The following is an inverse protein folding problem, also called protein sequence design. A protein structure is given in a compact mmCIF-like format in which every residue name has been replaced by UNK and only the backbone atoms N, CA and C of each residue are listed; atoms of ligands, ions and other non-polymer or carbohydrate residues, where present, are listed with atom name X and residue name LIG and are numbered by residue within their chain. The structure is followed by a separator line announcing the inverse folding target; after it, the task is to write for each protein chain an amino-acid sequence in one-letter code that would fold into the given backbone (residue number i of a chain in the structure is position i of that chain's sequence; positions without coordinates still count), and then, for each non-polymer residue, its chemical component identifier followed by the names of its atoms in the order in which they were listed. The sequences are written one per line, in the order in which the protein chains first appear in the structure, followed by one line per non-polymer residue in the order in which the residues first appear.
data_IF_776415518622
#
_entry.id   IF_776415518622
#
_cell.length_a   1.000
_cell.length_b   1.000
_cell.length_c   1.000
_cell.angle_alpha   90.00
_cell.angle_beta   90.00
_cell.angle_gamma   90.00
#
_symmetry.space_group_name_H-M   'P 1'
#
loop_
_entity.id
_entity.type
_entity.pdbx_description
1 polymer ?
#
# COMPACT_ATOMS: atom_id res chain seq x y z
N UNK A 1 9.06 5.56 31.14
CA UNK A 1 9.18 4.91 29.51
C UNK A 1 8.91 5.40 28.27
N UNK A 2 9.39 5.32 27.61
CA UNK A 2 8.91 6.57 26.22
C UNK A 2 9.72 5.78 25.17
N UNK A 3 8.84 4.70 24.76
CA UNK A 3 9.60 4.11 23.36
C UNK A 3 7.98 3.63 22.79
N UNK A 4 7.42 4.05 22.33
CA UNK A 4 6.21 3.47 21.90
C UNK A 4 5.19 4.11 20.25
N UNK A 5 6.38 5.28 20.02
CA UNK A 5 5.53 6.26 19.20
C UNK A 5 6.16 6.88 17.89
N UNK A 6 7.17 5.75 17.80
CA UNK A 6 7.80 6.17 16.21
C UNK A 6 8.02 4.77 15.02
N UNK A 7 7.14 3.61 14.89
CA UNK A 7 6.68 2.75 14.11
C UNK A 7 5.59 2.79 13.07
N UNK A 8 4.54 3.20 13.88
CA UNK A 8 3.44 3.20 13.27
C UNK A 8 3.15 4.17 12.16
N UNK A 9 3.78 5.05 12.34
CA UNK A 9 3.67 6.36 10.92
C UNK A 9 4.53 5.44 9.49
N UNK A 10 5.27 4.90 9.99
CA UNK A 10 5.72 4.28 8.96
C UNK A 10 5.57 2.81 8.08
N UNK A 11 4.43 2.43 8.54
CA UNK A 11 3.29 1.72 7.78
C UNK A 11 2.43 1.86 6.77
N UNK A 12 2.07 3.05 7.04
CA UNK A 12 0.83 3.50 6.02
C UNK A 12 1.31 3.89 4.95
N UNK A 13 0.94 3.43 3.84
CA UNK A 13 0.87 3.35 2.73
C UNK A 13 1.27 4.72 1.51
N UNK A 14 1.63 5.29 0.73
CA UNK A 14 1.49 6.81 0.41
C UNK A 14 1.43 6.69 -1.13
N UNK A 15 0.68 7.83 -1.99
CA UNK A 15 1.04 7.46 -2.96
C UNK A 15 2.12 8.35 -3.38
N UNK A 16 2.73 7.32 -4.60
CA UNK A 16 4.07 7.43 -5.24
C UNK A 16 5.21 5.90 -4.05
N UNK A 17 4.23 5.51 -3.27
CA UNK A 17 5.36 4.61 -3.00
C UNK A 17 5.36 3.38 -3.97
N UNK A 18 6.60 2.63 -3.79
CA UNK A 18 6.90 1.69 -4.50
C UNK A 18 6.54 -0.04 -3.74
N UNK A 19 5.95 -0.46 -4.76
CA UNK A 19 4.88 -2.02 -3.70
C UNK A 19 4.94 -3.43 -4.68
N UNK A 20 4.84 -4.43 -3.60
CA UNK A 20 4.54 -5.81 -4.55
C UNK A 20 3.70 -6.27 -4.41
N UNK A 21 2.59 -7.01 -5.03
CA UNK A 21 1.06 -7.17 -4.53
C UNK A 21 1.30 -8.88 -4.21
N UNK A 22 0.85 -9.31 -3.44
CA UNK A 22 1.41 -11.10 -3.40
C UNK A 22 0.48 -12.07 -4.48
N UNK A 23 -0.56 -11.24 -5.16
CA UNK A 23 -1.10 -12.50 -6.63
C UNK A 23 -0.37 -11.79 -7.75
N UNK A 24 0.77 -10.76 -8.05
CA UNK A 24 1.37 -10.21 -9.30
C UNK A 24 2.44 -10.03 -9.33
N UNK A 25 3.37 -10.62 -10.11
CA UNK A 25 4.41 -10.78 -10.15
C UNK A 25 4.67 -9.53 -10.52
N UNK A 26 5.88 -8.45 -10.39
CA UNK A 26 6.39 -7.42 -10.80
C UNK A 26 6.32 -6.26 -9.79
N UNK A 27 6.75 -5.05 -9.91
CA UNK A 27 6.66 -3.86 -8.78
C UNK A 27 5.49 -2.84 -9.71
N UNK A 28 4.68 -2.34 -8.39
CA UNK A 28 4.02 -1.18 -8.94
C UNK A 28 4.08 0.04 -8.19
N UNK A 29 3.50 1.21 -8.50
CA UNK A 29 3.60 1.94 -8.06
C UNK A 29 2.45 2.78 -7.41
N UNK A 30 2.15 3.50 -6.25
CA UNK A 30 0.88 3.63 -5.64
C UNK A 30 0.47 4.50 -6.09
N UNK A 31 -0.86 4.70 -7.03
CA UNK A 31 -1.47 5.91 -7.33
C UNK A 31 -2.23 6.55 -6.33
N UNK A 32 -2.97 5.74 -5.63
CA UNK A 32 -4.11 6.75 -4.35
C UNK A 32 -4.19 5.75 -3.69
N UNK A 33 -4.89 6.18 -2.53
CA UNK A 33 -4.48 5.50 -1.24
C UNK A 33 -6.47 6.25 -0.69
N UNK A 34 -7.57 5.36 -0.99
CA UNK A 34 -8.63 5.54 -0.33
C UNK A 34 -8.68 5.22 0.95
N UNK A 35 -9.18 5.54 1.79
CA UNK A 35 -10.23 5.28 3.08
C UNK A 35 -11.00 3.96 2.69
N UNK A 36 -11.25 3.11 3.74
CA UNK A 36 -12.06 1.90 3.77
C UNK A 36 -13.54 2.38 3.00
N UNK A 37 -14.79 1.62 2.33
CA UNK A 37 -15.64 1.90 1.52
C UNK A 37 -16.78 1.82 3.04
N UNK A 38 -16.44 1.20 3.53
CA UNK A 38 -17.64 0.75 5.14
C UNK A 38 -16.73 -0.08 6.00
N UNK A 39 -17.95 0.39 7.14
CA UNK A 39 -17.51 0.73 8.42
C UNK A 39 -17.16 -0.65 8.95
N UNK A 40 -17.07 -1.84 8.70
CA UNK A 40 -16.99 -2.94 8.84
C UNK A 40 -15.45 -3.52 7.51
N UNK A 41 -14.64 -2.70 6.99
CA UNK A 41 -14.05 -3.12 6.10
C UNK A 41 -12.81 -2.97 7.04
N UNK A 42 -11.91 -3.36 7.44
CA UNK A 42 -10.71 -2.97 8.34
C UNK A 42 -9.08 -2.47 7.48
N UNK A 43 -9.11 -2.04 6.48
CA UNK A 43 -8.69 -2.17 5.22
C UNK A 43 -8.61 -0.96 4.36
N UNK A 44 -7.82 -0.23 3.97
CA UNK A 44 -7.71 0.68 2.97
C UNK A 44 -7.86 0.02 1.47
N UNK A 45 -8.38 0.77 0.09
CA UNK A 45 -8.73 0.49 -1.04
C UNK A 45 -7.38 1.11 -1.51
N UNK A 46 -6.04 0.41 -2.08
CA UNK A 46 -5.23 1.18 -3.03
C UNK A 46 -5.04 0.42 -4.10
N UNK A 47 -4.93 1.52 -4.87
CA UNK A 47 -4.92 1.57 -6.67
C UNK A 47 -3.18 1.81 -6.50
N UNK A 48 -2.63 0.73 -7.84
CA UNK A 48 -1.62 0.67 -7.95
C UNK A 48 -1.32 0.22 -9.30
N UNK A 49 -0.36 0.89 -9.92
CA UNK A 49 0.21 0.45 -11.33
C UNK A 49 1.45 0.18 -11.75
N UNK A 50 1.76 -0.48 -12.63
CA UNK A 50 3.02 -0.92 -13.08
C UNK A 50 3.83 -0.27 -14.40
N UNK A 51 4.67 -0.08 -14.83
CA UNK A 51 5.38 0.31 -15.49
C UNK A 51 4.77 -0.21 -16.78
N UNK A 52 4.47 -1.45 -17.29
CA UNK A 52 3.45 -1.67 -18.24
C UNK A 52 2.04 -1.11 -18.71
N UNK A 53 1.69 -1.00 -17.43
CA UNK A 53 0.26 0.49 -17.41
C UNK A 53 -0.85 -0.82 -16.94
N UNK A 54 -0.61 -1.84 -16.41
CA UNK A 54 -1.31 -2.70 -15.62
C UNK A 54 -1.89 -2.16 -14.24
N UNK A 55 -2.95 -1.48 -14.38
CA UNK A 55 -3.91 -0.72 -12.94
C UNK A 55 -4.43 -1.94 -12.48
N UNK A 56 -4.15 -1.96 -10.93
CA UNK A 56 -4.54 -3.17 -9.89
C UNK A 56 -5.69 -2.16 -8.86
N UNK A 57 -6.56 -2.70 -8.35
CA UNK A 57 -7.36 -1.87 -7.25
C UNK A 57 -7.21 -3.19 -6.27
N UNK A 58 -6.70 -2.66 -4.89
CA UNK A 58 -6.18 -4.28 -4.06
C UNK A 58 -6.22 -3.15 -2.74
N UNK A 59 -6.35 -4.33 -1.44
CA UNK A 59 -6.21 -3.97 -0.02
C UNK A 59 -4.74 -3.56 0.12
N UNK A 60 -4.37 -2.32 1.00
CA UNK A 60 -3.16 -2.58 1.35
C UNK A 60 -2.60 -3.37 2.62
N UNK A 61 -3.53 -4.37 2.76
CA UNK A 61 -3.16 -5.49 3.65
C UNK A 61 -2.18 -6.61 2.27
N UNK A 62 -2.68 -6.62 1.33
CA UNK A 62 -2.27 -7.43 0.15
C UNK A 62 -1.27 -7.18 -0.62
N UNK A 63 -0.67 -5.70 -0.40
CA UNK A 63 1.07 -4.82 -0.73
C UNK A 63 1.93 -5.14 0.22
N UNK A 64 3.26 -4.74 -0.03
CA UNK A 64 3.78 -5.05 0.78
C UNK A 64 5.16 -3.66 0.20
N UNK A 65 5.72 -2.43 1.35
CA UNK A 65 6.15 -1.87 0.15
C UNK A 65 7.42 -2.37 0.14
N UNK A 66 8.27 -1.74 -0.65
CA UNK A 66 9.78 -2.17 -1.32
C UNK A 66 10.66 -1.07 -0.59
N UNK A 67 11.12 -1.03 0.74
CA UNK A 67 11.99 0.19 1.01
C UNK A 67 13.09 0.05 0.26
N UNK A 68 13.39 1.26 -0.56
CA UNK A 68 15.06 1.64 -1.53
C UNK A 68 15.68 1.53 -0.12
N UNK A 69 16.91 0.77 -0.23
CA UNK A 69 18.35 0.85 0.47
C UNK A 69 18.86 1.81 -0.23
#
# INVERSE_FOLDING_TARGET
MAVEQRDRESEELRPGDEVVHQGHPGRFRVLEVRPRPAMNVYSNIVRIRNDAGVELEVLDTTVRRVDSD
#
